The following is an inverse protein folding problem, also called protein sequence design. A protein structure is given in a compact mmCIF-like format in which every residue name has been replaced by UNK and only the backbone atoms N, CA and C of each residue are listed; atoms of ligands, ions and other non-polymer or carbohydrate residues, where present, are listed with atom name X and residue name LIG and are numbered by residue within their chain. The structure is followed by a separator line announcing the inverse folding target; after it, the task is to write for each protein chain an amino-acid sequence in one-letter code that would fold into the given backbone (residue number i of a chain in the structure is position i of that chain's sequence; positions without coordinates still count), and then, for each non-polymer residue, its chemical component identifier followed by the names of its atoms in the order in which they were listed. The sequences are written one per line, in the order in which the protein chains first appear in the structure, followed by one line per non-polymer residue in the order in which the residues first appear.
data_IF_423501722778
#
_entry.id   IF_423501722778
#
_cell.length_a   1.000
_cell.length_b   1.000
_cell.length_c   1.000
_cell.angle_alpha   90.00
_cell.angle_beta   90.00
_cell.angle_gamma   90.00
#
_symmetry.space_group_name_H-M   'P 1'
#
loop_
_entity.id
_entity.type
_entity.pdbx_description
1 polymer ?
#
# COMPACT_ATOMS: atom_id res chain seq x y z
N UNK A 1 -3.34 31.30 14.82
CA UNK A 1 -4.29 30.22 14.20
C UNK A 1 -5.07 30.85 12.95
N UNK A 2 -3.96 31.31 11.92
CA UNK A 2 -4.67 30.99 10.79
C UNK A 2 -4.70 30.69 9.57
N UNK A 3 -2.97 30.15 10.16
CA UNK A 3 -1.93 29.64 8.51
C UNK A 3 -2.57 28.50 7.98
N UNK A 4 -3.24 27.71 9.04
CA UNK A 4 -3.64 26.23 8.62
C UNK A 4 -5.01 26.42 8.26
N UNK A 5 -5.57 27.66 8.59
CA UNK A 5 -7.51 27.02 7.81
C UNK A 5 -7.14 28.28 6.63
N UNK A 6 -6.04 29.12 6.36
CA UNK A 6 -6.01 29.43 5.08
C UNK A 6 -5.59 28.13 4.11
N UNK A 7 -4.57 27.47 4.55
CA UNK A 7 -4.13 26.28 3.53
C UNK A 7 -5.08 25.56 3.63
N UNK A 8 -5.97 24.82 4.30
CA UNK A 8 -7.18 24.04 4.06
C UNK A 8 -8.20 24.64 3.02
N UNK A 9 -8.38 26.29 3.06
CA UNK A 9 -8.99 26.84 2.28
C UNK A 9 -8.73 26.65 0.81
N UNK A 10 -7.27 26.76 0.88
CA UNK A 10 -6.60 26.72 -0.21
C UNK A 10 -6.55 25.68 -1.52
N UNK A 11 -6.75 24.88 -0.72
CA UNK A 11 -6.27 22.87 -1.02
C UNK A 11 -7.60 23.15 -1.66
N UNK A 12 -8.85 22.91 -0.90
CA UNK A 12 -10.27 23.07 -1.31
C UNK A 12 -10.54 23.39 -2.11
N UNK A 13 -9.87 24.91 -2.69
CA UNK A 13 -10.53 25.67 -4.04
C UNK A 13 -9.45 24.58 -5.14
N UNK A 14 -8.14 24.64 -4.94
CA UNK A 14 -7.56 24.29 -5.77
C UNK A 14 -8.10 22.48 -6.03
N UNK A 15 -8.36 21.85 -5.27
CA UNK A 15 -8.86 20.29 -5.40
C UNK A 15 -10.15 19.98 -5.36
N UNK A 16 -11.25 20.59 -6.17
CA UNK A 16 -12.80 20.74 -5.50
C UNK A 16 -13.57 19.64 -5.56
N UNK A 17 -12.63 18.52 -6.32
CA UNK A 17 -13.28 17.33 -6.55
C UNK A 17 -12.72 16.20 -5.75
N UNK A 18 -13.50 15.23 -5.11
CA UNK A 18 -12.63 13.83 -4.38
C UNK A 18 -12.25 12.80 -5.70
N UNK A 19 -10.88 13.04 -5.03
CA UNK A 19 -9.97 12.06 -6.34
C UNK A 19 -10.49 10.18 -6.35
N UNK A 20 -11.18 10.38 -4.83
CA UNK A 20 -11.44 8.83 -4.37
C UNK A 20 -12.71 7.72 -5.37
N UNK A 21 -13.46 8.82 -5.83
CA UNK A 21 -14.90 8.22 -6.27
C UNK A 21 -15.17 8.60 -7.62
N UNK A 22 -13.88 8.86 -7.96
CA UNK A 22 -13.84 9.29 -9.55
C UNK A 22 -14.73 10.67 -9.63
N UNK A 23 -14.37 11.29 -8.67
CA UNK A 23 -14.87 13.04 -8.77
C UNK A 23 -16.85 13.18 -8.57
N UNK A 24 -17.42 12.19 -8.38
CA UNK A 24 -18.52 12.25 -7.94
C UNK A 24 -19.20 13.12 -6.92
N UNK A 25 -18.05 12.97 -6.13
CA UNK A 25 -18.07 13.79 -4.57
C UNK A 25 -17.71 15.67 -4.74
N UNK A 26 -18.36 16.47 -3.68
CA UNK A 26 -17.37 17.47 -3.46
C UNK A 26 -15.93 17.28 -2.32
N UNK A 27 -15.12 17.58 -2.49
CA UNK A 27 -13.79 17.80 -1.59
C UNK A 27 -14.18 18.19 -0.34
N UNK A 28 -14.15 17.58 0.74
CA UNK A 28 -14.94 17.56 2.18
C UNK A 28 -13.39 18.18 3.01
N UNK A 29 -12.69 17.13 3.11
CA UNK A 29 -11.11 17.29 3.88
C UNK A 29 -9.91 16.73 2.42
N UNK A 30 -8.97 17.22 3.37
CA UNK A 30 -7.70 16.90 2.84
C UNK A 30 -7.29 15.18 3.23
N UNK A 31 -7.17 14.18 2.61
CA UNK A 31 -6.91 12.51 3.08
C UNK A 31 -4.90 12.76 2.75
N UNK A 32 -4.50 11.41 3.61
CA UNK A 32 -2.98 11.55 3.13
C UNK A 32 -2.99 10.21 2.79
N UNK A 33 -2.35 9.87 1.80
CA UNK A 33 -2.34 8.32 1.19
C UNK A 33 -0.73 8.48 0.87
N UNK A 34 0.29 7.41 1.31
CA UNK A 34 -0.45 6.27 2.36
C UNK A 34 -0.24 7.16 3.78
N UNK A 35 -1.38 6.95 4.75
CA UNK A 35 -1.94 7.73 6.10
C UNK A 35 -0.71 7.79 7.19
N UNK A 36 -0.38 8.48 7.33
CA UNK A 36 0.64 9.16 8.31
C UNK A 36 0.44 8.07 9.08
N UNK A 37 -0.16 7.15 10.03
CA UNK A 37 0.41 5.83 11.17
C UNK A 37 1.08 5.11 10.35
N UNK A 38 1.01 4.78 9.40
CA UNK A 38 2.35 4.08 8.14
C UNK A 38 3.67 4.50 8.57
N UNK A 39 4.04 5.82 9.32
CA UNK A 39 5.17 6.26 9.39
C UNK A 39 5.31 6.37 10.62
N UNK A 40 6.61 6.58 11.13
CA UNK A 40 7.02 6.36 12.71
C UNK A 40 6.70 7.96 13.08
N UNK A 41 6.04 8.21 14.35
CA UNK A 41 5.71 9.38 14.86
C UNK A 41 4.83 9.95 13.86
N UNK A 42 4.50 8.96 13.24
CA UNK A 42 3.10 9.32 12.09
C UNK A 42 3.69 10.69 11.34
N UNK A 43 4.65 11.03 11.37
CA UNK A 43 5.34 11.81 10.35
C UNK A 43 5.87 11.50 8.58
N UNK A 44 4.63 12.01 7.79
CA UNK A 44 4.55 11.24 6.63
C UNK A 44 5.04 12.26 5.83
N UNK A 45 5.18 11.93 4.26
CA UNK A 45 5.94 13.15 3.50
C UNK A 45 4.87 13.78 3.15
N UNK A 46 5.60 15.47 2.91
CA UNK A 46 5.40 16.72 3.07
C UNK A 46 3.79 17.19 1.68
N UNK A 47 4.21 16.36 0.29
CA UNK A 47 3.63 16.50 -0.97
C UNK A 47 2.36 15.44 -0.94
N UNK A 48 1.63 14.44 0.35
CA UNK A 48 0.79 13.15 0.14
C UNK A 48 -0.14 13.68 0.45
N UNK A 49 -1.03 14.44 0.15
CA UNK A 49 -2.42 15.47 0.96
C UNK A 49 -3.32 15.43 -0.61
N UNK A 50 -4.28 14.58 -0.73
CA UNK A 50 -5.13 14.09 -1.51
C UNK A 50 -6.62 14.96 -0.98
N UNK A 51 -7.31 15.37 -2.15
CA UNK A 51 -8.74 15.53 -2.01
C UNK A 51 -9.56 14.69 -1.92
N UNK A 52 -10.88 14.71 -0.82
CA UNK A 52 -11.08 13.45 -0.56
C UNK A 52 -12.28 14.48 0.17
N UNK A 53 -13.97 13.43 -0.32
CA UNK A 53 -15.02 13.94 0.72
C UNK A 53 -15.38 12.66 1.79
N UNK A 54 -16.35 13.30 2.58
CA UNK A 54 -16.11 12.68 3.67
C UNK A 54 -16.41 11.33 4.09
N UNK A 55 -16.82 10.59 2.90
CA UNK A 55 -17.24 9.05 2.93
C UNK A 55 -16.06 8.40 2.33
N UNK A 56 -15.26 8.81 1.61
CA UNK A 56 -13.79 8.34 0.89
C UNK A 56 -13.10 8.60 2.07
N UNK A 57 -12.76 9.49 3.38
CA UNK A 57 -11.91 9.88 4.00
C UNK A 57 -11.88 8.73 4.86
N UNK A 58 -13.57 8.31 5.54
CA UNK A 58 -13.34 7.86 6.65
C UNK A 58 -13.40 6.23 6.52
N UNK A 59 -13.66 5.95 5.06
CA UNK A 59 -14.20 4.26 4.54
C UNK A 59 -12.79 3.71 5.18
N UNK A 60 -11.41 3.79 4.92
CA UNK A 60 -10.77 2.93 4.78
C UNK A 60 -10.14 3.48 6.60
N UNK A 61 -10.10 3.93 7.42
CA UNK A 61 -9.73 4.43 8.60
C UNK A 61 -8.82 3.04 9.34
N UNK A 62 -10.28 1.94 9.81
CA UNK A 62 -9.89 1.21 10.14
C UNK A 62 -8.98 -0.05 9.32
N UNK A 63 -8.60 -0.35 8.33
CA UNK A 63 -7.59 -1.10 7.34
C UNK A 63 -6.69 0.08 7.67
N UNK A 64 -6.37 1.02 7.67
CA UNK A 64 -5.30 1.85 7.64
C UNK A 64 -4.51 1.67 8.85
N UNK A 65 -5.43 1.52 9.85
CA UNK A 65 -5.05 0.98 11.49
C UNK A 65 -4.52 -0.29 11.53
N UNK A 66 -4.94 -1.03 10.95
CA UNK A 66 -4.60 -2.33 10.95
C UNK A 66 -3.41 -2.64 9.71
N UNK A 67 -3.45 -1.77 8.74
CA UNK A 67 -1.90 -1.92 7.59
C UNK A 67 -0.99 -1.41 8.66
N UNK A 68 -0.95 -0.41 9.31
CA UNK A 68 0.23 0.45 10.53
C UNK A 68 0.99 -0.53 11.10
N UNK A 69 0.45 -1.77 11.07
CA UNK A 69 0.92 -3.03 12.11
C UNK A 69 1.26 -3.62 11.41
N UNK A 70 0.81 -4.15 10.53
CA UNK A 70 1.30 -5.11 9.42
C UNK A 70 2.72 -4.98 8.45
N UNK A 71 2.99 -3.39 8.85
CA UNK A 71 3.91 -3.19 7.62
C UNK A 71 4.89 -3.15 8.38
N UNK A 72 4.60 -3.56 9.65
CA UNK A 72 6.08 -3.25 10.64
C UNK A 72 6.41 -4.61 11.20
N UNK A 73 6.12 -5.64 10.63
CA UNK A 73 6.11 -7.41 10.71
C UNK A 73 7.50 -7.51 10.52
N UNK A 74 8.24 -6.77 9.59
CA UNK A 74 9.63 -7.45 8.72
C UNK A 74 10.48 -6.47 9.39
N UNK A 75 10.87 -5.32 9.76
CA UNK A 75 11.12 -4.07 10.05
C UNK A 75 12.42 -4.78 10.75
N UNK A 76 13.85 -4.86 10.13
CA UNK A 76 14.85 -5.62 10.55
C UNK A 76 15.75 -4.44 10.97
N UNK A 77 15.68 -3.27 11.76
CA UNK A 77 16.32 -2.14 12.18
C UNK A 77 17.32 -2.78 13.17
N UNK A 78 18.70 -1.89 13.76
CA UNK A 78 19.52 -1.95 14.34
C UNK A 78 19.18 -1.41 15.48
N UNK A 79 18.80 0.10 15.32
CA UNK A 79 18.10 1.12 16.25
C UNK A 79 16.99 0.59 17.30
N UNK A 80 17.45 -0.10 18.29
CA UNK A 80 16.69 -0.73 18.87
C UNK A 80 15.47 -0.10 19.94
N UNK A 81 16.02 0.99 20.55
CA UNK A 81 15.24 1.60 21.54
C UNK A 81 13.62 2.41 21.34
N UNK A 82 14.24 3.37 20.21
CA UNK A 82 12.59 4.30 19.60
C UNK A 82 11.95 2.71 19.05
N UNK A 83 12.43 2.09 17.67
CA UNK A 83 11.76 1.34 17.46
C UNK A 83 10.80 0.38 18.41
N UNK A 84 11.72 -0.33 19.64
CA UNK A 84 10.68 -1.02 20.83
C UNK A 84 9.59 -0.41 21.32
N UNK A 85 9.80 1.31 21.62
CA UNK A 85 8.83 1.60 22.58
C UNK A 85 7.89 1.73 20.93
N UNK A 86 7.83 2.01 19.44
CA UNK A 86 6.70 2.25 18.67
C UNK A 86 6.19 1.19 18.38
N UNK A 87 6.72 -0.50 18.50
CA UNK A 87 6.09 -1.39 18.13
C UNK A 87 5.87 -1.66 18.92
N UNK A 88 6.15 -1.66 20.14
CA UNK A 88 5.21 -2.20 21.57
C UNK A 88 3.77 -1.37 21.70
N UNK A 89 3.97 0.04 21.43
CA UNK A 89 2.71 0.60 21.29
C UNK A 89 1.37 0.01 19.70
N UNK A 90 2.52 -0.04 19.41
CA UNK A 90 1.75 -0.90 17.92
C UNK A 90 1.15 -2.32 18.07
N UNK A 91 1.44 -3.04 18.74
CA UNK A 91 1.43 -4.39 19.18
C UNK A 91 0.58 -4.52 20.23
N UNK A 92 0.44 -3.28 21.56
CA UNK A 92 -0.19 -2.96 22.26
C UNK A 92 -2.02 -2.70 21.33
N UNK A 93 -1.52 -1.85 20.44
CA UNK A 93 -2.86 -0.93 19.87
C UNK A 93 -3.66 -2.34 18.97
N UNK A 94 -2.92 -3.24 18.54
CA UNK A 94 -3.04 -4.12 17.94
C UNK A 94 -3.99 -5.08 18.49
N UNK A 95 -3.76 -5.47 19.71
CA UNK A 95 -4.14 -6.43 20.70
C UNK A 95 -5.44 -6.42 21.64
N UNK A 96 -5.85 -4.53 21.65
CA UNK A 96 -6.87 -4.03 22.33
C UNK A 96 -8.01 -3.76 20.68
N UNK A 97 -7.40 -3.51 19.70
CA UNK A 97 -8.27 -3.35 18.50
C UNK A 97 -8.62 -4.07 17.73
N UNK A 98 -7.76 -5.47 16.96
CA UNK A 98 -7.50 -6.32 16.15
C UNK A 98 -6.73 -7.32 16.95
N UNK A 99 -7.75 -8.22 17.75
CA UNK A 99 -7.10 -8.79 18.83
C UNK A 99 -6.93 -10.42 17.63
N UNK A 100 -7.56 -10.47 16.47
CA UNK A 100 -7.31 -11.31 15.84
C UNK A 100 -6.56 -11.00 14.16
N UNK A 101 -5.86 -10.22 13.96
CA UNK A 101 -5.56 -9.19 12.88
C UNK A 101 -4.27 -10.61 12.01
N UNK A 102 -3.55 -11.08 12.72
CA UNK A 102 -2.12 -11.98 13.06
C UNK A 102 -2.63 -13.23 14.01
N UNK A 103 -1.88 -14.20 13.77
CA UNK A 103 -1.13 -15.54 14.21
C UNK A 103 0.17 -15.78 14.03
N UNK A 104 0.61 -16.48 15.00
CA UNK A 104 1.38 -17.21 14.94
C UNK A 104 1.12 -18.56 13.85
N UNK A 105 2.11 -19.40 13.27
CA UNK A 105 1.76 -20.36 12.54
C UNK A 105 2.69 -21.88 13.24
N UNK A 106 1.67 -22.60 13.10
CA UNK A 106 2.01 -24.03 13.62
C UNK A 106 3.36 -24.18 12.94
N UNK A 107 4.36 -25.18 13.39
CA UNK A 107 5.51 -26.00 12.61
C UNK A 107 4.76 -26.59 11.89
N UNK A 108 3.29 -27.00 11.11
CA UNK A 108 3.02 -27.83 10.20
C UNK A 108 2.73 -27.15 9.02
N UNK A 109 2.22 -25.93 9.41
CA UNK A 109 1.36 -24.50 8.45
C UNK A 109 2.83 -23.82 7.56
N UNK A 110 3.87 -23.81 8.58
CA UNK A 110 4.98 -23.27 8.04
C UNK A 110 5.83 -24.26 7.48
N UNK A 111 6.03 -25.98 7.54
CA UNK A 111 6.28 -26.52 6.70
C UNK A 111 5.52 -27.02 5.23
N UNK A 112 4.18 -26.49 5.18
CA UNK A 112 2.77 -26.62 4.10
C UNK A 112 3.64 -25.35 3.32
N UNK A 113 3.33 -23.96 4.00
CA UNK A 113 3.56 -22.77 3.28
C UNK A 113 5.16 -22.94 2.73
N UNK A 114 6.19 -23.30 3.51
CA UNK A 114 7.32 -23.32 2.53
C UNK A 114 7.31 -24.36 1.31
N UNK A 115 6.58 -25.27 1.17
CA UNK A 115 6.79 -26.50 0.56
C UNK A 115 6.09 -26.20 -0.84
N UNK A 116 4.51 -25.36 -0.47
CA UNK A 116 3.59 -25.19 -1.16
C UNK A 116 3.68 -24.03 -2.38
N UNK A 117 4.19 -23.00 -1.83
CA UNK A 117 4.64 -21.96 -2.22
C UNK A 117 6.39 -21.97 -2.68
N UNK A 118 7.20 -22.84 -2.67
CA UNK A 118 8.35 -23.02 -3.30
C UNK A 118 9.54 -22.01 -2.64
N UNK A 119 8.96 -21.47 -1.21
CA UNK A 119 9.80 -20.27 -0.05
C UNK A 119 10.78 -21.40 0.38
N UNK A 120 12.29 -21.04 -0.16
CA UNK A 120 13.29 -21.73 0.84
C UNK A 120 13.65 -21.35 1.96
N UNK A 121 14.38 -22.38 2.82
CA UNK A 121 14.40 -21.66 4.56
C UNK A 121 15.91 -21.35 4.61
N UNK A 122 16.23 -20.30 4.56
CA UNK A 122 17.31 -19.61 5.17
C UNK A 122 18.05 -20.25 5.48
N UNK A 123 20.01 -20.49 4.98
CA UNK A 123 20.98 -21.29 5.51
C UNK A 123 20.99 -21.15 7.05
N UNK A 124 20.72 -22.24 7.28
CA UNK A 124 21.63 -22.40 9.21
C UNK A 124 20.32 -22.14 10.04
N UNK A 125 19.29 -21.99 10.04
CA UNK A 125 17.93 -21.96 10.30
C UNK A 125 16.88 -22.54 10.64
N UNK A 126 16.49 -23.40 11.68
CA UNK A 126 15.58 -24.46 11.76
C UNK A 126 13.78 -23.66 12.00
N UNK A 127 13.35 -24.76 11.84
CA UNK A 127 11.19 -24.37 11.88
C UNK A 127 10.97 -23.47 13.13
N UNK A 128 11.73 -23.96 13.65
CA UNK A 128 11.52 -23.16 15.28
C UNK A 128 11.76 -21.86 15.43
N UNK A 129 12.95 -21.23 14.70
CA UNK A 129 13.29 -20.07 14.72
C UNK A 129 12.57 -18.83 13.20
N UNK A 130 11.99 -19.48 12.60
CA UNK A 130 11.29 -19.14 11.73
C UNK A 130 10.09 -18.24 12.31
N UNK A 131 9.87 -17.20 12.51
CA UNK A 131 8.56 -16.11 13.30
C UNK A 131 7.45 -15.71 11.95
N UNK A 132 7.08 -16.64 11.99
CA UNK A 132 6.08 -17.21 10.71
C UNK A 132 4.66 -16.22 11.42
N UNK A 133 3.83 -15.40 10.67
CA UNK A 133 2.54 -15.08 11.09
C UNK A 133 1.56 -15.60 9.84
N UNK A 134 0.38 -15.77 10.33
CA UNK A 134 -1.05 -15.77 9.07
C UNK A 134 -1.45 -14.84 9.50
N UNK A 135 -2.25 -14.04 8.45
CA UNK A 135 -3.43 -12.91 8.72
C UNK A 135 -4.71 -13.14 8.64
N UNK A 136 -5.49 -12.71 9.14
CA UNK A 136 -6.89 -13.30 9.16
C UNK A 136 -7.21 -12.30 7.91
N UNK A 137 -8.30 -12.98 7.15
CA UNK A 137 -9.07 -11.97 6.17
C UNK A 137 -9.43 -10.39 6.13
N UNK A 138 -9.28 -10.13 7.47
CA UNK A 138 -9.74 -8.66 7.57
C UNK A 138 -7.86 -7.67 7.90
N UNK A 139 -7.36 -8.83 7.70
CA UNK A 139 -5.83 -8.17 7.46
C UNK A 139 -5.59 -8.51 6.09
N UNK A 140 -6.04 -9.16 5.31
CA UNK A 140 -6.05 -8.85 3.77
C UNK A 140 -6.81 -7.87 3.22
N UNK A 141 -8.27 -7.95 3.55
CA UNK A 141 -8.83 -6.72 2.84
C UNK A 141 -8.43 -5.39 3.52
N UNK A 142 -7.83 -5.35 4.53
CA UNK A 142 -7.02 -3.97 5.06
C UNK A 142 -5.82 -4.26 4.21
N UNK A 143 -5.04 -4.56 3.52
CA UNK A 143 -3.63 -4.39 2.76
C UNK A 143 -4.63 -4.08 1.32
N UNK A 144 -5.77 -4.78 0.87
CA UNK A 144 -5.98 -4.34 -0.78
C UNK A 144 -6.55 -3.14 -0.62
N UNK A 145 -7.95 -2.73 0.37
CA UNK A 145 -8.13 -1.49 0.26
C UNK A 145 -7.05 0.00 0.91
N UNK A 146 -6.24 -0.48 1.45
CA UNK A 146 -5.39 0.95 1.30
C UNK A 146 -4.57 0.97 0.17
N UNK A 147 -3.79 -0.36 -0.40
CA UNK A 147 -3.21 -0.13 -1.50
C UNK A 147 -4.65 0.06 -2.78
N UNK A 148 -5.32 -0.31 -3.68
CA UNK A 148 -6.31 0.30 -3.87
C UNK A 148 -6.36 1.74 -3.63
N UNK A 149 -6.58 2.01 -2.61
CA UNK A 149 -6.86 4.10 -2.43
C UNK A 149 -5.53 4.24 -2.41
N UNK A 150 -4.24 3.80 -2.40
CA UNK A 150 -2.85 4.95 -2.77
C UNK A 150 -2.61 4.66 -4.33
N UNK A 151 -2.98 3.35 -4.85
CA UNK A 151 -2.81 4.19 -6.28
C UNK A 151 -3.96 4.47 -7.31
N UNK A 152 -5.17 5.04 -6.34
CA UNK A 152 -5.83 6.17 -6.99
C UNK A 152 -5.13 7.49 -6.55
N UNK A 153 -4.51 7.40 -5.47
CA UNK A 153 -4.27 8.35 -5.10
C UNK A 153 -3.05 8.84 -5.98
N UNK A 154 -2.07 8.03 -5.84
CA UNK A 154 -0.86 7.75 -6.49
C UNK A 154 -0.89 8.33 -8.11
N UNK A 155 -2.44 7.62 -9.09
CA UNK A 155 -2.52 8.21 -10.35
C UNK A 155 -2.91 9.56 -9.99
N UNK A 156 -3.62 9.95 -9.36
CA UNK A 156 -4.26 11.91 -8.99
C UNK A 156 -2.75 12.61 -8.94
N UNK A 157 -2.24 11.89 -8.24
CA UNK A 157 -0.80 12.61 -8.14
C UNK A 157 0.12 12.84 -9.26
N UNK A 158 0.63 11.98 -10.13
CA UNK A 158 1.13 11.98 -11.05
C UNK A 158 0.57 12.22 -12.63
N UNK A 159 -0.42 12.23 -12.69
CA UNK A 159 -1.30 12.33 -13.66
C UNK A 159 -2.28 13.46 -13.57
N UNK A 160 -1.98 14.13 -12.91
CA UNK A 160 -3.10 14.81 -12.63
C UNK A 160 -4.71 14.98 -12.99
N UNK A 161 -4.52 14.09 -12.92
CA UNK A 161 -6.51 13.57 -13.24
C UNK A 161 -6.75 12.65 -12.07
N UNK A 162 -8.38 12.84 -11.89
CA UNK A 162 -8.99 12.19 -11.37
C UNK A 162 -9.65 10.81 -12.43
N UNK A 163 -9.41 9.56 -11.45
CA UNK A 163 -9.80 8.37 -12.44
C UNK A 163 -11.08 8.53 -12.49
N UNK A 164 -11.37 7.53 -13.84
CA UNK A 164 -13.45 7.61 -13.94
C UNK A 164 -13.83 6.75 -12.71
N UNK A 165 -14.99 7.48 -12.56
CA UNK A 165 -16.13 6.34 -11.36
C UNK A 165 -15.67 4.68 -11.70
N UNK A 166 -15.80 4.65 -13.29
CA UNK A 166 -15.73 3.38 -13.66
C UNK A 166 -13.95 2.70 -14.13
N UNK A 167 -13.14 3.73 -13.39
CA UNK A 167 -11.82 3.23 -13.94
C UNK A 167 -11.51 1.49 -13.17
N UNK A 168 -10.79 0.94 -14.21
CA UNK A 168 -10.13 -0.11 -13.63
C UNK A 168 -9.01 -0.39 -12.52
N UNK A 169 -8.76 -0.71 -11.13
CA UNK A 169 -7.56 -0.90 -10.53
C UNK A 169 -7.23 -2.24 -10.20
N UNK A 170 -5.96 -2.32 -10.98
CA UNK A 170 -5.19 -3.55 -11.19
C UNK A 170 -4.56 -3.71 -9.74
N UNK A 171 -4.49 -5.10 -8.42
CA UNK A 171 -3.51 -5.19 -7.32
C UNK A 171 -3.28 -6.55 -7.54
N UNK A 172 -1.59 -6.45 -7.51
CA UNK A 172 -1.31 -7.39 -6.80
C UNK A 172 0.04 -7.34 -5.51
N UNK A 173 0.11 -8.04 -4.83
CA UNK A 173 0.70 -7.56 -3.36
C UNK A 173 1.19 -8.90 -2.99
N UNK A 174 2.21 -9.10 -2.24
CA UNK A 174 2.92 -9.99 -1.33
C UNK A 174 3.40 -9.36 -0.52
N UNK A 175 3.87 -10.85 0.51
CA UNK A 175 4.67 -10.36 1.68
C UNK A 175 5.79 -10.25 1.51
N UNK A 176 6.95 -9.95 2.53
CA UNK A 176 8.56 -10.54 2.50
C UNK A 176 8.76 -11.65 2.14
N UNK A 177 7.84 -12.69 2.87
CA UNK A 177 8.16 -14.52 2.30
C UNK A 177 8.50 -14.64 0.93
N UNK A 178 8.26 -13.65 0.05
CA UNK A 178 8.17 -13.70 -1.51
C UNK A 178 9.25 -13.43 -1.98
N UNK A 179 10.06 -12.28 -1.25
CA UNK A 179 11.61 -11.83 -1.43
C UNK A 179 12.20 -12.04 -2.34
N UNK A 180 12.46 -13.65 -2.33
CA UNK A 180 12.94 -14.33 -3.70
C UNK A 180 12.46 -14.47 -5.08
N UNK A 181 10.85 -13.76 -5.04
CA UNK A 181 10.17 -14.08 -6.01
C UNK A 181 10.44 -12.55 -7.00
N UNK A 182 11.45 -11.80 -6.32
CA UNK A 182 11.50 -10.16 -7.08
C UNK A 182 11.70 -10.52 -8.31
N UNK A 183 11.95 -11.59 -8.94
CA UNK A 183 12.83 -11.62 -9.91
C UNK A 183 11.67 -12.04 -11.10
N UNK A 184 10.42 -12.20 -10.61
CA UNK A 184 9.30 -12.17 -11.62
C UNK A 184 8.59 -10.92 -11.49
N UNK A 185 8.98 -9.99 -10.93
CA UNK A 185 8.56 -8.10 -11.21
C UNK A 185 9.82 -7.40 -11.52
N UNK A 186 10.44 -7.86 -11.57
CA UNK A 186 11.94 -6.92 -12.41
C UNK A 186 11.62 -6.40 -13.40
N UNK A 187 11.00 -6.74 -14.63
CA UNK A 187 10.50 -6.33 -15.97
C UNK A 187 9.36 -5.19 -15.22
N UNK A 188 8.21 -5.51 -14.72
CA UNK A 188 7.43 -4.55 -14.61
C UNK A 188 7.94 -2.91 -13.58
N UNK A 189 8.90 -3.37 -12.31
CA UNK A 189 9.85 -2.26 -12.20
C UNK A 189 10.65 -1.36 -13.11
N UNK A 190 10.76 -2.21 -13.81
CA UNK A 190 12.40 -1.49 -14.86
C UNK A 190 11.18 -0.81 -15.86
N UNK A 191 10.66 -1.24 -15.97
CA UNK A 191 10.18 -1.04 -17.11
C UNK A 191 9.33 0.84 -16.19
N UNK A 192 9.41 1.08 -15.21
CA UNK A 192 9.12 2.41 -14.35
C UNK A 192 9.86 3.13 -14.30
N UNK A 193 9.40 4.49 -15.03
CA UNK A 193 10.77 4.75 -15.45
C UNK A 193 11.15 6.51 -14.50
N UNK A 194 9.78 6.76 -14.10
CA UNK A 194 9.54 7.33 -12.31
C UNK A 194 10.02 6.99 -11.06
N UNK A 195 10.55 8.08 -10.32
CA UNK A 195 11.18 7.27 -8.68
C UNK A 195 10.35 8.64 -8.25
N UNK A 196 9.56 7.76 -6.86
CA UNK A 196 9.00 8.44 -5.98
C UNK A 196 10.33 9.36 -4.98
N UNK A 197 9.95 10.41 -4.27
CA UNK A 197 10.44 11.41 -3.57
C UNK A 197 10.11 11.05 -2.48
N UNK A 198 10.11 10.64 -1.10
CA UNK A 198 9.55 10.77 -0.25
C UNK A 198 10.30 10.99 1.24
N UNK A 199 9.98 12.10 1.59
CA UNK A 199 10.47 13.09 1.88
C UNK A 199 9.55 13.84 2.81
N UNK A 200 9.67 15.03 3.87
CA UNK A 200 9.37 15.52 5.19
C UNK A 200 10.61 16.83 5.76
N UNK A 201 10.70 17.72 5.04
CA UNK A 201 12.06 18.62 5.09
C UNK A 201 13.27 18.21 4.85
N UNK A 202 13.99 17.96 5.76
CA UNK A 202 15.52 17.27 5.08
C UNK A 202 15.53 15.89 5.50
N UNK A 203 14.41 15.21 5.83
CA UNK A 203 14.02 14.02 6.39
C UNK A 203 14.12 12.99 5.41
N UNK A 204 14.84 11.97 4.86
CA UNK A 204 14.33 11.00 4.14
C UNK A 204 13.62 10.00 4.46
N UNK A 205 12.73 9.55 4.33
CA UNK A 205 11.60 8.55 4.81
C UNK A 205 11.56 7.06 3.78
N UNK A 206 12.37 7.22 3.09
CA UNK A 206 12.16 5.82 2.28
C UNK A 206 13.00 4.47 2.18
N UNK A 207 12.98 4.65 3.72
CA UNK A 207 13.02 3.20 4.89
C UNK A 207 11.93 2.52 5.18
N UNK A 208 11.21 3.68 5.16
CA UNK A 208 9.32 3.46 5.62
C UNK A 208 8.97 3.32 4.33
N UNK A 209 8.67 3.92 3.74
CA UNK A 209 7.98 3.72 1.96
C UNK A 209 8.89 4.39 0.62
N UNK A 210 9.02 3.53 0.13
CA UNK A 210 9.39 3.66 -1.58
C UNK A 210 8.43 3.17 -2.54
N UNK A 211 8.31 4.09 -3.80
CA UNK A 211 7.82 3.94 -4.89
C UNK A 211 8.60 3.72 -6.20
N UNK A 212 7.71 3.33 -7.33
CA UNK A 212 8.45 3.54 -9.23
C UNK A 212 7.07 3.77 -9.23
N UNK A 213 6.97 4.64 -10.62
CA UNK A 213 5.79 5.05 -10.81
C UNK A 213 6.33 4.98 -12.87
N UNK A 214 4.79 4.88 -13.62
CA UNK A 214 5.01 5.47 -14.90
C UNK A 214 3.12 6.07 -15.03
N UNK A 215 3.07 7.05 -15.87
CA UNK A 215 2.07 7.19 -16.78
C UNK A 215 2.07 7.74 -17.80
N UNK A 216 0.95 6.94 -18.62
CA UNK A 216 0.60 7.33 -20.23
C UNK A 216 -0.58 8.15 -19.86
N UNK A 217 -0.09 9.50 -20.55
CA UNK A 217 -1.35 10.85 -20.46
C UNK A 217 -1.92 10.42 -21.54
N UNK A 218 -1.62 9.93 -22.81
CA UNK A 218 -2.45 9.70 -23.94
C UNK A 218 -3.61 8.77 -23.60
N UNK A 219 -2.99 7.00 -22.65
CA UNK A 219 -4.04 6.25 -22.78
C UNK A 219 -4.82 6.30 -21.48
N UNK A 220 -4.64 7.47 -20.15
CA UNK A 220 -4.91 7.83 -19.43
C UNK A 220 -4.89 6.46 -18.12
N UNK A 221 -3.56 6.28 -17.91
CA UNK A 221 -2.95 5.16 -17.96
C UNK A 221 -1.24 5.31 -16.74
N UNK A 222 -1.78 4.33 -15.59
CA UNK A 222 -0.51 4.93 -14.26
C UNK A 222 -0.22 3.53 -14.00
N UNK A 223 1.03 3.16 -13.76
CA UNK A 223 1.16 2.30 -13.04
C UNK A 223 2.27 2.83 -11.73
N UNK A 224 2.43 1.81 -11.12
CA UNK A 224 3.23 1.78 -9.53
C UNK A 224 3.64 0.49 -9.13
N UNK A 225 5.15 0.45 -8.81
CA UNK A 225 5.61 -0.52 -7.72
C UNK A 225 5.86 -0.10 -6.82
N UNK A 226 5.22 0.19 -5.46
CA UNK A 226 5.84 0.38 -3.91
C UNK A 226 5.92 -0.46 -2.73
N UNK A 227 6.67 -0.36 -1.94
CA UNK A 227 6.97 -1.20 -0.83
C UNK A 227 6.87 -0.10 0.48
N UNK A 228 6.38 -1.07 1.63
CA UNK A 228 6.49 -0.55 2.78
C UNK A 228 7.81 -1.27 3.79
N UNK A 229 8.57 -0.67 3.95
CA UNK A 229 9.81 -1.30 5.01
C UNK A 229 10.33 -2.55 4.79
N UNK A 230 10.23 -3.04 3.50
CA UNK A 230 10.49 -4.30 2.58
C UNK A 230 9.57 -5.72 3.43
N UNK A 231 8.65 -5.01 4.23
CA UNK A 231 7.16 -5.73 4.69
C UNK A 231 6.27 -6.57 3.72
N UNK A 232 5.84 -5.56 2.90
CA UNK A 232 4.65 -5.66 2.20
C UNK A 232 5.25 -4.35 1.11
N UNK A 233 4.92 -5.59 -0.58
CA UNK A 233 5.22 -4.99 -1.65
C UNK A 233 4.28 -5.07 -2.96
N UNK A 234 3.95 -3.95 -3.52
CA UNK A 234 2.65 -4.32 -4.40
C UNK A 234 2.98 -3.77 -5.90
N UNK A 235 2.38 -3.90 -6.25
CA UNK A 235 2.37 -3.47 -8.11
C UNK A 235 0.73 -3.31 -8.21
N UNK A 236 0.26 -2.18 -9.17
CA UNK A 236 -0.89 -2.20 -9.84
C UNK A 236 -0.96 -0.88 -10.89
N UNK A 237 -1.70 -0.73 -11.39
CA UNK A 237 -2.27 0.17 -12.34
C UNK A 237 -3.62 0.84 -12.17
N UNK A 238 -4.03 2.17 -12.67
CA UNK A 238 -4.94 2.52 -12.75
C UNK A 238 -5.15 2.66 -14.15
N UNK A 239 -6.32 2.53 -14.65
CA UNK A 239 -7.10 2.69 -16.03
C UNK A 239 -8.12 3.46 -16.21
N UNK A 240 -8.47 4.65 -16.61
CA UNK A 240 -9.09 5.61 -16.75
C UNK A 240 -10.05 5.58 -17.65
N UNK A 241 -9.96 5.46 -19.12
CA UNK A 241 -10.55 5.51 -20.30
C UNK A 241 -11.40 3.83 -20.29
N UNK A 242 -12.62 3.85 -20.80
CA UNK A 242 -13.54 3.07 -20.90
C UNK A 242 -12.65 1.93 -21.92
N UNK A 243 -12.24 2.37 -22.98
CA UNK A 243 -11.14 1.61 -23.86
C UNK A 243 -10.29 0.50 -22.91
N UNK A 244 -9.32 1.24 -22.12
CA UNK A 244 -8.74 1.19 -21.15
C UNK A 244 -9.08 -0.21 -20.56
N UNK A 245 -10.19 0.00 -19.83
CA UNK A 245 -10.84 -0.83 -18.94
C UNK A 245 -11.59 -2.12 -19.52
N UNK A 246 -11.67 -1.90 -21.04
CA UNK A 246 -12.32 -2.75 -21.88
C UNK A 246 -10.99 -3.83 -22.12
N UNK A 247 -9.46 -3.41 -22.52
CA UNK A 247 -8.34 -3.87 -22.26
C UNK A 247 -8.31 -4.94 -21.34
N UNK A 248 -8.27 -4.44 -20.14
CA UNK A 248 -8.04 -4.93 -19.13
C UNK A 248 -8.96 -6.71 -19.01
N UNK A 249 -10.02 -6.22 -18.95
CA UNK A 249 -10.81 -7.18 -18.46
C UNK A 249 -11.22 -8.28 -19.56
N UNK A 250 -10.39 -8.01 -20.69
CA UNK A 250 -9.64 -9.06 -21.86
C UNK A 250 -8.67 -9.70 -21.59
N UNK A 251 -7.47 -9.11 -20.93
CA UNK A 251 -6.36 -9.64 -20.38
C UNK A 251 -6.75 -10.03 -18.79
N UNK A 252 -7.41 -9.90 -17.67
CA UNK A 252 -7.96 -10.46 -16.59
C UNK A 252 -8.20 -12.01 -16.30
N UNK A 253 -9.14 -12.15 -17.51
CA UNK A 253 -9.53 -13.67 -17.90
C UNK A 253 -8.09 -14.55 -18.27
N UNK A 254 -7.09 -13.94 -18.89
CA UNK A 254 -6.23 -14.93 -19.22
C UNK A 254 -4.91 -15.35 -17.80
N UNK A 255 -4.68 -14.03 -17.03
CA UNK A 255 -3.96 -13.69 -15.84
C UNK A 255 -4.50 -14.79 -14.71
N UNK A 256 -5.97 -15.14 -14.22
CA UNK A 256 -6.41 -15.47 -13.56
C UNK A 256 -6.17 -16.89 -13.29
N UNK A 257 -5.86 -17.40 -14.46
CA UNK A 257 -5.30 -18.62 -14.68
C UNK A 257 -3.67 -19.00 -14.52
N UNK A 258 -3.25 -17.92 -14.01
CA UNK A 258 -1.42 -18.04 -13.55
C UNK A 258 -1.25 -17.31 -12.18
N UNK A 259 -2.34 -16.99 -11.83
CA UNK A 259 -2.18 -16.41 -10.18
C UNK A 259 -3.39 -17.12 -9.23
N UNK A 260 -4.53 -18.21 -9.71
CA UNK A 260 -5.26 -18.93 -9.12
C UNK A 260 -4.09 -20.29 -8.41
N UNK A 261 -3.06 -20.70 -9.53
CA UNK A 261 -2.79 -21.64 -8.82
C UNK A 261 -1.16 -21.53 -8.40
N UNK A 262 -1.32 -20.48 -7.20
CA UNK A 262 -0.24 -19.83 -5.92
C UNK A 262 -1.26 -18.97 -5.37
N UNK A 263 -2.12 -19.57 -4.70
CA UNK A 263 -3.20 -18.90 -3.57
C UNK A 263 -3.62 -20.30 -2.71
#
# INVERSE_FOLDING_TARGET
MGQKKIRKARFLALHPRCCFCGGNERTADIDHQPARALFNGRVGPEDFEFPACAACNQSSRHHENAMAVLVRLRDTRDDLEVYQEDLRKYFTSMGNNFPSLVRPMTSNEKRSFLKDEGVQRPPGYVLSDLKMVTGSDFAIDAIENVFRKLLVALHYKHSGRIAAAGAAVTLVWFTNAYADRAKEIEQFISALNGRGIVKRGNQDLSDQFIFKYGVDHAEEFSAFAFAFRNSLIAMGSVWSSSEAVAKVENLGSNIDATLSSTK
#
